data_IF_114189829628
#
_entry.id   IF_114189829628
#
_cell.length_a   1.000
_cell.length_b   1.000
_cell.length_c   1.000
_cell.angle_alpha   90.00
_cell.angle_beta   90.00
_cell.angle_gamma   90.00
#
_symmetry.space_group_name_H-M   'P 1'
#
loop_
_entity.id
_entity.type
_entity.pdbx_description
1 polymer ?
#
# COMPACT_ATOMS: atom_id res chain seq x y z
N UNK A 1 32.53 15.23 14.62
CA UNK A 1 30.96 15.21 13.65
C UNK A 1 30.51 14.23 14.12
N UNK A 2 28.84 14.07 14.43
CA UNK A 2 27.65 12.92 14.15
C UNK A 2 27.65 13.70 12.70
N UNK A 3 28.07 13.22 11.69
CA UNK A 3 27.48 13.34 10.28
C UNK A 3 25.87 13.23 9.90
N UNK A 4 25.17 12.32 11.00
CA UNK A 4 23.52 12.41 11.05
C UNK A 4 23.24 11.86 12.74
N UNK A 5 22.70 13.03 12.87
CA UNK A 5 22.12 13.28 14.50
C UNK A 5 20.87 12.70 14.79
N UNK A 6 21.46 11.23 14.71
CA UNK A 6 20.92 10.54 15.26
C UNK A 6 21.25 10.06 16.87
N UNK A 7 20.35 9.80 17.58
CA UNK A 7 20.32 9.22 19.12
C UNK A 7 21.21 8.58 19.37
N UNK A 8 21.26 6.95 18.61
CA UNK A 8 22.30 5.73 18.71
C UNK A 8 22.64 5.71 17.06
N UNK A 9 23.46 5.42 16.99
CA UNK A 9 24.33 4.94 15.63
C UNK A 9 23.32 3.54 15.05
N UNK A 10 23.46 3.08 14.39
CA UNK A 10 22.44 1.96 13.95
C UNK A 10 24.47 0.79 14.02
N UNK A 11 23.71 -0.57 13.84
CA UNK A 11 24.85 -1.39 13.90
C UNK A 11 24.72 -2.19 12.52
N UNK A 12 25.92 -2.24 12.18
CA UNK A 12 26.51 -2.76 11.23
C UNK A 12 25.79 -3.07 9.90
N UNK A 13 24.77 -4.25 10.47
CA UNK A 13 23.69 -5.36 9.71
C UNK A 13 23.13 -4.31 9.10
N UNK A 14 22.31 -3.56 9.82
CA UNK A 14 21.35 -2.25 9.81
C UNK A 14 21.88 -1.29 8.41
N UNK A 15 23.02 -1.15 8.21
CA UNK A 15 24.16 -0.22 7.71
C UNK A 15 23.70 -0.95 6.27
N UNK A 16 24.47 -2.23 6.42
CA UNK A 16 24.56 -3.16 5.56
C UNK A 16 23.08 -3.48 4.81
N UNK A 17 22.17 -3.45 5.21
CA UNK A 17 20.94 -3.73 4.86
C UNK A 17 20.21 -2.30 4.14
N UNK A 18 20.56 -1.77 4.28
CA UNK A 18 19.45 -0.04 4.33
C UNK A 18 20.34 0.22 2.68
N UNK A 19 22.41 -0.31 2.59
CA UNK A 19 22.94 0.00 1.39
C UNK A 19 22.35 -1.30 0.30
N UNK A 20 22.07 -2.48 1.05
CA UNK A 20 21.72 -3.49 -0.40
C UNK A 20 20.33 -2.78 -0.86
N UNK A 21 19.37 -2.28 0.16
CA UNK A 21 18.12 -1.81 -0.57
C UNK A 21 17.98 -0.41 -1.10
N UNK A 22 18.98 0.49 -0.85
CA UNK A 22 19.24 1.42 -1.56
C UNK A 22 18.14 2.42 -2.73
N UNK A 23 17.82 1.71 -3.69
CA UNK A 23 17.26 2.18 -5.15
C UNK A 23 15.59 1.81 -4.09
N UNK A 24 15.32 1.43 -3.01
CA UNK A 24 14.38 1.53 -2.51
C UNK A 24 14.25 2.58 -1.68
N UNK A 25 14.64 3.02 -1.42
CA UNK A 25 14.85 4.18 0.01
C UNK A 25 14.58 5.16 -1.06
N UNK A 26 15.42 5.30 -2.71
CA UNK A 26 16.08 6.72 -2.85
C UNK A 26 14.65 6.91 -3.71
N UNK A 27 13.55 6.08 -4.34
CA UNK A 27 12.57 6.18 -4.83
C UNK A 27 11.57 6.22 -4.21
N UNK A 28 11.68 7.01 -3.39
CA UNK A 28 10.20 7.13 -2.14
C UNK A 28 9.72 8.21 -2.25
N UNK A 29 8.62 8.78 -2.60
CA UNK A 29 7.60 9.91 -2.70
C UNK A 29 7.43 10.47 -1.22
N UNK A 30 7.63 11.58 -1.06
CA UNK A 30 7.42 12.72 -0.20
C UNK A 30 6.24 12.32 0.75
N UNK A 31 4.95 11.83 0.33
CA UNK A 31 4.59 11.33 0.84
C UNK A 31 4.23 9.37 1.79
N UNK A 32 4.98 9.06 1.49
CA UNK A 32 5.26 7.69 1.67
C UNK A 32 6.25 7.76 2.86
N UNK A 33 7.55 8.94 2.74
CA UNK A 33 8.16 8.77 4.43
C UNK A 33 7.83 8.67 5.20
N UNK A 34 6.76 8.65 5.90
CA UNK A 34 6.51 8.51 7.31
C UNK A 34 5.55 6.80 6.99
N UNK A 35 5.75 6.38 6.10
CA UNK A 35 5.88 4.88 6.04
C UNK A 35 7.18 4.18 6.68
N UNK A 36 6.67 3.12 7.91
CA UNK A 36 7.85 2.68 8.24
C UNK A 36 8.15 1.23 7.48
N UNK A 37 7.43 0.52 7.37
CA UNK A 37 6.72 -0.68 6.24
C UNK A 37 6.08 -0.61 5.57
N UNK A 38 6.63 -0.86 4.17
CA UNK A 38 5.52 -1.14 3.01
C UNK A 38 5.56 -3.03 3.12
N UNK A 39 3.31 -2.89 3.41
CA UNK A 39 3.66 -4.39 3.08
C UNK A 39 2.57 -4.56 2.04
N UNK A 40 3.10 -5.87 1.69
CA UNK A 40 3.58 -6.00 0.41
C UNK A 40 1.66 -6.10 0.03
N UNK A 41 0.95 -6.20 -0.87
CA UNK A 41 -0.61 -6.09 -1.09
C UNK A 41 -0.70 -7.94 -1.62
N UNK A 42 -1.67 -8.13 -0.59
CA UNK A 42 -2.14 -9.53 -1.17
C UNK A 42 -2.45 -9.61 -2.56
N UNK A 43 -3.52 -8.91 -3.35
CA UNK A 43 -4.00 -8.87 -4.38
C UNK A 43 -3.37 -7.41 -5.45
N UNK A 44 -2.30 -7.69 -5.57
CA UNK A 44 -1.67 -6.29 -6.46
C UNK A 44 -2.51 -5.73 -7.85
N UNK A 45 -3.15 -6.69 -8.56
CA UNK A 45 -3.82 -6.94 -9.68
C UNK A 45 -5.23 -5.83 -9.03
N UNK A 46 -6.01 -6.63 -8.28
CA UNK A 46 -7.08 -6.05 -7.81
C UNK A 46 -7.42 -4.52 -7.37
N UNK A 47 -5.81 -4.86 -6.30
CA UNK A 47 -5.76 -3.25 -5.76
C UNK A 47 -5.30 -1.75 -6.69
N UNK A 48 -4.54 -2.75 -7.62
CA UNK A 48 -4.42 -1.21 -9.02
C UNK A 48 -5.57 -1.15 -9.61
N UNK A 49 -6.20 -1.82 -9.80
CA UNK A 49 -7.63 -1.66 -10.36
C UNK A 49 -8.72 -1.03 -9.79
N UNK A 50 -8.74 -1.21 -8.37
CA UNK A 50 -9.64 -0.55 -7.29
C UNK A 50 -8.97 1.02 -7.32
N UNK A 51 -7.65 0.72 -7.24
CA UNK A 51 -7.24 2.71 -7.18
C UNK A 51 -7.20 3.09 -8.24
N UNK A 52 -7.03 2.29 -9.13
CA UNK A 52 -7.59 3.56 -10.87
C UNK A 52 -9.06 3.80 -10.61
N UNK A 53 -10.34 3.08 -10.25
CA UNK A 53 -11.01 3.44 -10.35
C UNK A 53 -11.50 4.24 -9.01
N UNK A 54 -11.33 4.71 -8.28
CA UNK A 54 -11.32 5.31 -6.99
C UNK A 54 -11.02 6.71 -7.47
N UNK A 55 -9.33 6.70 -7.99
CA UNK A 55 -8.67 8.72 -8.63
C UNK A 55 -10.02 8.83 -10.32
N UNK A 56 -10.68 7.68 -10.40
CA UNK A 56 -11.55 8.12 -11.75
C UNK A 56 -12.84 8.63 -10.80
N UNK A 57 -13.29 8.04 -9.76
CA UNK A 57 -14.48 8.64 -8.90
C UNK A 57 -14.16 10.16 -8.48
N UNK A 58 -13.38 10.25 -8.08
CA UNK A 58 -12.81 11.55 -7.61
C UNK A 58 -12.22 12.33 -8.87
N UNK A 59 -11.78 12.50 -9.35
CA UNK A 59 -11.94 13.47 -10.76
C UNK A 59 -13.47 13.50 -11.14
N UNK A 60 -14.13 12.97 -10.97
CA UNK A 60 -15.93 12.89 -11.09
C UNK A 60 -16.18 13.54 -10.28
N UNK A 61 -16.19 14.06 -9.24
CA UNK A 61 -16.43 14.58 -7.78
C UNK A 61 -17.53 13.25 -7.61
N UNK A 62 -17.26 11.91 -7.84
CA UNK A 62 -18.64 11.31 -6.89
C UNK A 62 -17.80 10.71 -5.56
N UNK A 63 -19.01 11.07 -4.28
CA UNK A 63 -18.57 11.01 -3.23
C UNK A 63 -18.68 9.09 -3.11
N UNK A 64 -17.47 8.08 -2.66
CA UNK A 64 -17.56 6.93 -2.48
C UNK A 64 -17.75 6.55 -1.24
N UNK A 65 -18.42 6.07 -0.70
CA UNK A 65 -18.66 5.31 0.63
C UNK A 65 -17.86 4.31 0.45
N UNK A 66 -17.20 3.70 2.30
CA UNK A 66 -16.60 2.73 2.24
C UNK A 66 -16.72 1.42 1.33
N UNK A 67 -18.46 1.08 1.95
CA UNK A 67 -19.06 -0.17 1.42
C UNK A 67 -19.47 -0.28 -0.62
N UNK A 68 -19.21 0.67 -0.88
CA UNK A 68 -19.20 0.99 -2.38
C UNK A 68 -17.88 0.69 -2.85
N UNK A 69 -17.17 1.08 -1.90
CA UNK A 69 -15.64 0.71 -2.54
C UNK A 69 -15.33 -1.30 -2.27
N UNK A 70 -16.02 -1.61 -1.30
CA UNK A 70 -15.77 -3.15 -0.20
C UNK A 70 -16.53 -3.48 -2.07
N UNK A 71 -17.96 -3.28 -1.98
CA UNK A 71 -18.71 -4.09 -3.15
C UNK A 71 -17.85 -3.89 -4.63
N UNK A 72 -17.20 -2.86 -5.04
CA UNK A 72 -16.14 -2.78 -6.39
C UNK A 72 -15.47 -3.83 -6.18
N UNK A 73 -14.08 -3.88 -4.75
CA UNK A 73 -13.25 -4.45 -4.81
C UNK A 73 -13.59 -5.98 -5.09
N UNK A 74 -15.02 -6.42 -3.91
CA UNK A 74 -15.36 -8.24 -4.59
C UNK A 74 -15.85 -8.28 -6.05
N UNK A 75 -15.90 -7.31 -6.49
CA UNK A 75 -16.41 -7.58 -8.00
C UNK A 75 -14.77 -7.73 -8.68
N UNK A 76 -14.28 -6.78 -8.50
CA UNK A 76 -12.96 -6.83 -9.23
C UNK A 76 -12.28 -8.20 -8.72
N UNK A 77 -12.28 -8.85 -7.70
CA UNK A 77 -11.96 -10.49 -7.58
C UNK A 77 -12.53 -10.82 -8.17
N UNK A 78 -13.89 -11.00 -7.90
CA UNK A 78 -14.39 -11.95 -9.32
C UNK A 78 -13.99 -11.50 -10.71
N UNK A 79 -13.54 -10.92 -11.08
CA UNK A 79 -13.32 -10.94 -12.36
C UNK A 79 -12.02 -11.30 -12.86
N UNK A 80 -10.85 -11.05 -11.76
CA UNK A 80 -10.12 -11.28 -11.66
C UNK A 80 -9.63 -13.11 -11.80
N UNK A 81 -9.04 -14.13 -12.40
CA UNK A 81 -8.98 -15.21 -12.34
C UNK A 81 -8.24 -15.98 -10.96
N UNK A 82 -9.14 -15.49 -9.92
CA UNK A 82 -7.87 -15.78 -8.71
C UNK A 82 -9.14 -16.95 -7.54
N UNK A 83 -8.07 -17.74 -7.72
CA UNK A 83 -8.51 -18.94 -6.60
C UNK A 83 -9.24 -19.01 -5.65
N UNK A 84 -10.35 -19.64 -5.68
CA UNK A 84 -11.20 -19.20 -4.52
C UNK A 84 -11.07 -19.47 -2.97
N UNK A 85 -9.78 -19.97 -2.87
CA UNK A 85 -9.36 -20.32 -1.48
C UNK A 85 -8.34 -19.50 -0.76
N UNK A 86 -8.44 -18.25 -1.77
CA UNK A 86 -7.85 -16.91 -1.05
C UNK A 86 -8.72 -15.61 -1.35
N UNK A 87 -10.45 -15.98 -1.00
CA UNK A 87 -11.16 -14.78 -0.56
C UNK A 87 -11.11 -13.91 0.55
N UNK A 88 -10.72 -12.36 0.09
CA UNK A 88 -10.58 -11.64 1.23
C UNK A 88 -11.51 -11.23 1.56
N UNK A 89 -11.59 -11.35 3.26
CA UNK A 89 -12.72 -10.38 3.83
C UNK A 89 -12.19 -8.81 3.40
N UNK A 90 -12.70 -8.17 2.64
CA UNK A 90 -13.21 -7.16 2.71
C UNK A 90 -13.70 -6.06 4.03
N UNK A 91 -13.04 -6.11 4.75
CA UNK A 91 -13.28 -5.65 6.33
C UNK A 91 -13.50 -4.29 6.73
N UNK A 92 -13.49 -3.84 7.68
CA UNK A 92 -13.48 -2.41 7.84
C UNK A 92 -12.14 -2.02 8.29
N UNK A 93 -11.00 -3.36 8.86
CA UNK A 93 -9.43 -3.05 8.96
C UNK A 93 -9.04 -2.84 7.68
N UNK A 94 -9.47 -3.67 6.85
CA UNK A 94 -8.80 -3.62 5.09
C UNK A 94 -9.35 -2.20 4.46
N UNK A 95 -10.54 -1.90 4.58
CA UNK A 95 -11.08 -0.67 4.44
C UNK A 95 -10.06 0.39 5.08
N UNK A 96 -10.00 0.63 6.20
CA UNK A 96 -9.16 1.34 7.11
C UNK A 96 -7.25 1.35 6.61
N UNK A 97 -6.67 0.53 6.30
CA UNK A 97 -5.54 -0.33 5.38
C UNK A 97 -5.41 0.95 4.35
N UNK A 98 -6.83 0.51 3.47
CA UNK A 98 -6.57 0.52 2.23
C UNK A 98 -6.88 2.53 1.77
N UNK A 99 -7.68 3.29 2.65
CA UNK A 99 -7.72 4.60 2.82
C UNK A 99 -6.60 5.16 3.26
#
# INVERSE_FOLDING_TARGET
MREFNLVKAPVQGIISGILRDRKKYLLVKAADLKCKRTRPLVFPAVDKELANWVLQCQSKRVMLSGDLIKAKAKRFETLSIVQEDQLLSFSNGWLQAYQ
#
